data_IF_234896165173
#
_entry.id   IF_234896165173
#
_cell.length_a   1.000
_cell.length_b   1.000
_cell.length_c   1.000
_cell.angle_alpha   90.00
_cell.angle_beta   90.00
_cell.angle_gamma   90.00
#
_symmetry.space_group_name_H-M   'P 1'
#
loop_
_entity.id
_entity.type
_entity.pdbx_description
1 polymer ?
#
# COMPACT_ATOMS: atom_id res chain seq x y z
N UNK A 1 16.93 -8.27 -12.70
CA UNK A 1 16.80 -7.45 -14.12
C UNK A 1 15.15 -6.80 -13.64
N UNK A 2 15.13 -5.55 -13.45
CA UNK A 2 13.97 -4.86 -12.69
C UNK A 2 13.84 -4.00 -12.59
N UNK A 3 14.62 -2.86 -13.26
CA UNK A 3 14.92 -1.53 -12.71
C UNK A 3 14.83 -0.99 -14.11
N UNK A 4 13.60 -0.46 -15.07
CA UNK A 4 12.96 -0.06 -16.01
C UNK A 4 11.82 0.35 -16.05
N UNK A 5 11.17 0.57 -14.96
CA UNK A 5 9.59 1.47 -14.73
C UNK A 5 9.86 2.63 -14.39
N UNK A 6 10.68 3.35 -13.66
CA UNK A 6 10.81 4.38 -13.08
C UNK A 6 11.72 5.66 -14.21
N UNK A 7 11.51 5.31 -15.83
CA UNK A 7 12.23 6.44 -16.77
C UNK A 7 10.62 6.25 -17.67
N UNK A 8 9.57 5.89 -17.70
CA UNK A 8 8.36 6.35 -18.45
C UNK A 8 7.56 7.11 -17.36
N UNK A 9 7.30 8.60 -17.44
CA UNK A 9 6.36 9.51 -16.84
C UNK A 9 4.96 8.73 -17.34
N UNK A 10 4.83 8.19 -18.48
CA UNK A 10 3.61 7.67 -18.84
C UNK A 10 3.01 6.18 -18.20
N UNK A 11 3.80 5.75 -17.03
CA UNK A 11 3.29 4.46 -16.59
C UNK A 11 2.55 4.60 -15.62
N UNK A 12 1.27 3.88 -15.51
CA UNK A 12 0.13 4.00 -14.83
C UNK A 12 0.46 2.53 -13.78
N UNK A 13 0.30 3.35 -12.30
CA UNK A 13 0.32 2.24 -11.45
C UNK A 13 -0.79 1.84 -10.74
N UNK A 14 -1.33 0.86 -10.55
CA UNK A 14 -2.08 0.45 -9.62
C UNK A 14 -2.12 0.60 -8.17
N UNK A 15 -3.14 0.22 -7.27
CA UNK A 15 -3.02 0.43 -5.99
C UNK A 15 -2.26 -0.66 -5.43
N UNK A 16 -1.98 -1.87 -5.72
CA UNK A 16 -0.79 -2.73 -5.40
C UNK A 16 0.81 -2.24 -5.56
N UNK A 17 0.85 -1.60 -6.69
CA UNK A 17 2.55 -1.32 -7.05
C UNK A 17 2.61 0.27 -5.93
N UNK A 18 1.38 1.01 -5.87
CA UNK A 18 1.47 1.56 -4.42
C UNK A 18 1.80 1.43 -3.00
N UNK A 19 0.57 0.46 -2.65
CA UNK A 19 0.69 0.29 -1.44
C UNK A 19 1.72 -0.91 -0.80
N UNK A 20 2.23 -0.77 -0.07
CA UNK A 20 3.07 -1.63 0.60
C UNK A 20 2.60 -2.54 2.13
N UNK A 21 2.65 -3.39 1.82
CA UNK A 21 2.12 -4.02 2.92
C UNK A 21 3.33 -4.69 4.28
N UNK A 22 3.16 -4.28 4.91
CA UNK A 22 4.78 -4.42 5.81
C UNK A 22 4.62 -5.92 6.09
N UNK A 23 5.82 -6.58 6.30
CA UNK A 23 6.50 -7.85 6.90
C UNK A 23 5.43 -8.11 7.96
N UNK A 24 4.81 -9.23 8.08
CA UNK A 24 3.76 -9.58 9.40
C UNK A 24 4.45 -10.92 9.47
N UNK A 25 5.29 -10.75 10.55
CA UNK A 25 5.82 -11.87 11.27
C UNK A 25 4.91 -12.91 12.12
N UNK A 26 4.72 -14.47 11.92
CA UNK A 26 4.20 -14.95 12.56
C UNK A 26 3.76 -14.81 14.03
N UNK A 27 2.27 -14.88 14.76
CA UNK A 27 2.18 -14.16 15.68
C UNK A 27 0.96 -15.46 16.44
N UNK A 28 1.56 -15.61 17.68
CA UNK A 28 0.11 -16.81 18.48
C UNK A 28 -0.34 -15.82 19.37
N UNK A 29 -1.38 -15.66 19.51
CA UNK A 29 -2.75 -14.71 19.66
C UNK A 29 -3.20 -15.75 20.91
N UNK A 30 -2.35 -15.70 22.34
CA UNK A 30 -3.36 -16.22 23.26
C UNK A 30 -4.48 -15.22 24.32
N UNK A 31 -5.66 -16.17 24.11
CA UNK A 31 -6.63 -15.28 25.09
C UNK A 31 -6.41 -15.26 26.54
N UNK A 32 -6.46 -14.20 27.13
CA UNK A 32 -6.11 -14.30 28.50
C UNK A 32 -7.03 -14.33 29.24
N UNK A 33 -8.40 -13.92 29.20
CA UNK A 33 -9.60 -13.91 29.61
C UNK A 33 -10.62 -14.64 29.19
N UNK A 34 -12.02 -14.22 29.73
CA UNK A 34 -12.91 -14.62 29.29
C UNK A 34 -13.49 -16.32 28.86
N UNK A 35 -14.45 -15.99 28.05
CA UNK A 35 -15.46 -17.54 28.22
C UNK A 35 -14.14 -18.40 26.68
N UNK A 36 -13.73 -17.94 25.96
CA UNK A 36 -12.52 -18.46 25.57
C UNK A 36 -11.03 -18.95 25.98
N UNK A 37 -10.57 -18.54 27.08
CA UNK A 37 -9.80 -18.45 27.88
C UNK A 37 -8.57 -20.01 27.45
N UNK A 38 -7.72 -19.56 27.06
CA UNK A 38 -7.00 -20.87 26.48
C UNK A 38 -7.34 -21.02 24.87
N UNK A 39 -7.70 -20.33 24.39
CA UNK A 39 -8.19 -20.40 23.22
C UNK A 39 -6.93 -20.17 22.29
N UNK A 40 -6.29 -20.75 21.60
CA UNK A 40 -4.96 -19.99 20.61
C UNK A 40 -5.14 -19.80 19.39
N UNK A 41 -5.28 -18.51 18.57
CA UNK A 41 -4.96 -18.26 17.61
C UNK A 41 -4.08 -17.79 16.62
N UNK A 42 -3.58 -18.87 15.51
CA UNK A 42 -2.12 -18.96 14.64
C UNK A 42 -2.36 -17.58 13.84
N UNK A 43 -2.28 -16.98 13.64
CA UNK A 43 -1.68 -15.33 12.79
C UNK A 43 -0.66 -16.09 11.89
N UNK A 44 -1.26 -16.47 10.76
CA UNK A 44 -0.46 -16.65 9.32
C UNK A 44 0.76 -15.23 8.63
N UNK A 45 1.62 -15.96 8.18
CA UNK A 45 2.82 -14.95 8.58
C UNK A 45 2.71 -14.32 6.79
N UNK A 46 2.61 -13.24 6.11
CA UNK A 46 2.73 -12.42 4.77
C UNK A 46 4.08 -11.48 4.78
N UNK A 47 4.44 -12.18 3.61
CA UNK A 47 6.17 -10.93 3.41
C UNK A 47 5.36 -10.16 2.74
N UNK A 48 6.18 -8.85 2.99
CA UNK A 48 6.45 -7.48 2.81
C UNK A 48 5.85 -7.34 1.08
N UNK A 49 5.33 -6.60 0.83
CA UNK A 49 4.88 -6.02 -0.70
C UNK A 49 5.77 -5.00 -1.18
N UNK A 50 5.97 -5.31 -2.66
CA UNK A 50 6.62 -4.15 -3.47
C UNK A 50 5.85 -2.75 -3.36
N UNK A 51 5.91 -2.24 -2.76
CA UNK A 51 5.10 -0.51 -2.86
C UNK A 51 6.02 0.67 -2.55
N UNK A 52 5.56 1.40 -3.32
CA UNK A 52 6.65 2.49 -3.43
C UNK A 52 6.19 3.19 -2.14
N UNK A 53 5.04 3.93 -1.26
CA UNK A 53 4.46 4.42 -0.62
C UNK A 53 4.99 4.12 0.95
N UNK A 54 5.22 2.53 0.96
CA UNK A 54 5.34 2.08 2.37
C UNK A 54 4.33 2.24 3.19
N UNK A 55 3.26 2.27 2.82
CA UNK A 55 1.65 2.76 2.92
C UNK A 55 0.53 1.56 2.52
N UNK A 56 -0.73 1.33 3.39
CA UNK A 56 -1.65 0.48 3.04
C UNK A 56 -2.63 1.05 2.14
N UNK A 57 -3.48 0.19 1.27
CA UNK A 57 -4.19 0.41 0.09
C UNK A 57 -5.20 1.56 0.72
N UNK A 58 -5.51 0.99 2.08
CA UNK A 58 -6.61 1.90 2.82
C UNK A 58 -6.24 3.49 2.55
N UNK A 59 -5.08 3.86 3.32
CA UNK A 59 -4.69 4.97 3.56
C UNK A 59 -4.41 5.63 2.19
N UNK A 60 -4.19 5.17 1.25
CA UNK A 60 -4.08 5.89 -0.08
C UNK A 60 -5.77 6.10 -0.18
N UNK A 61 -6.74 5.34 0.04
CA UNK A 61 -7.92 5.72 -0.39
C UNK A 61 -8.19 6.73 0.54
N UNK A 62 -7.78 6.92 1.85
CA UNK A 62 -8.30 7.51 2.80
C UNK A 62 -8.12 9.02 2.11
N UNK A 63 -6.57 9.16 1.54
CA UNK A 63 -6.22 10.16 1.18
C UNK A 63 -6.55 10.74 0.11
N UNK A 64 -6.73 9.78 -0.78
CA UNK A 64 -7.91 10.02 -2.30
C UNK A 64 -8.96 10.96 -1.36
N UNK A 65 -9.56 10.06 -0.81
CA UNK A 65 -10.83 10.76 -0.02
C UNK A 65 -10.48 12.15 0.29
N UNK A 66 -9.62 12.44 1.44
CA UNK A 66 -9.24 14.05 1.89
C UNK A 66 -8.68 14.65 0.43
N UNK A 67 -8.18 14.33 -0.39
CA UNK A 67 -7.93 15.34 -1.53
C UNK A 67 -6.14 15.66 -1.69
N UNK A 68 -5.78 14.70 -0.60
CA UNK A 68 -4.48 15.06 0.01
C UNK A 68 -3.59 14.32 -1.68
N UNK A 69 -4.38 13.39 -2.16
CA UNK A 69 -3.03 12.29 -2.93
C UNK A 69 -3.94 12.36 -4.30
N UNK A 70 -3.24 12.26 -5.62
CA UNK A 70 -3.68 12.81 -6.55
C UNK A 70 -4.80 11.54 -7.15
N UNK A 71 -5.75 12.39 -7.53
CA UNK A 71 -7.03 12.07 -8.20
C UNK A 71 -6.66 10.25 -9.02
N UNK A 72 -7.61 9.51 -8.31
CA UNK A 72 -7.78 8.46 -9.61
C UNK A 72 -8.33 8.16 -10.96
N UNK A 73 -6.98 7.85 -12.21
CA UNK A 73 -8.19 7.31 -13.33
C UNK A 73 -9.19 6.18 -13.19
N UNK A 74 -10.00 6.55 -13.80
CA UNK A 74 -10.70 4.79 -14.07
C UNK A 74 -10.74 4.58 -15.37
N UNK A 75 -10.06 3.43 -15.73
CA UNK A 75 -10.08 3.14 -16.79
C UNK A 75 -10.85 1.56 -17.15
N UNK A 76 -12.57 1.90 -17.14
CA UNK A 76 -13.37 0.61 -16.83
C UNK A 76 -13.19 -0.05 -15.65
N UNK A 77 -13.14 -1.08 -15.26
CA UNK A 77 -13.52 -1.70 -13.83
C UNK A 77 -11.64 -1.13 -12.66
N UNK A 78 -10.67 -0.94 -13.48
CA UNK A 78 -9.94 -0.69 -13.11
C UNK A 78 -9.51 0.86 -12.90
N UNK A 79 -8.92 1.16 -11.43
CA UNK A 79 -8.52 2.65 -11.35
C UNK A 79 -6.78 2.66 -11.02
N UNK A 80 -6.34 3.60 -11.65
CA UNK A 80 -4.97 3.50 -12.11
C UNK A 80 -4.36 4.81 -11.63
N UNK A 81 -3.14 5.39 -11.57
CA UNK A 81 -2.50 6.57 -11.39
C UNK A 81 -1.47 7.00 -12.37
N UNK A 82 -1.19 7.91 -12.27
CA UNK A 82 0.13 8.08 -13.35
C UNK A 82 1.10 8.63 -12.46
N UNK A 83 2.48 7.87 -13.01
CA UNK A 83 3.37 7.82 -12.11
C UNK A 83 4.00 9.24 -12.06
N UNK A 84 4.29 10.30 -12.84
CA UNK A 84 4.25 11.99 -12.51
C UNK A 84 3.55 12.43 -11.48
N UNK A 85 2.54 11.77 -11.84
CA UNK A 85 1.52 12.84 -10.66
C UNK A 85 2.00 12.11 -9.30
N UNK A 86 2.20 11.17 -9.03
CA UNK A 86 2.61 10.05 -8.16
C UNK A 86 3.80 10.51 -7.76
N UNK A 87 4.78 10.85 -8.45
CA UNK A 87 6.07 11.15 -7.66
C UNK A 87 6.64 13.15 -7.84
N UNK A 88 5.64 13.91 -8.22
CA UNK A 88 5.01 15.14 -7.68
C UNK A 88 4.63 15.39 -6.49
N UNK A 89 3.40 14.15 -6.18
CA UNK A 89 3.29 14.10 -5.09
C UNK A 89 3.92 13.67 -3.59
N UNK A 90 4.64 12.60 -4.34
CA UNK A 90 6.16 12.30 -3.33
C UNK A 90 7.23 13.61 -3.12
N UNK A 91 7.56 14.37 -4.22
CA UNK A 91 8.29 15.53 -3.40
C UNK A 91 7.64 16.75 -3.25
N UNK A 92 6.37 16.81 -3.40
CA UNK A 92 5.66 17.59 -2.42
C UNK A 92 5.57 17.37 -0.89
N UNK A 93 5.63 15.67 -0.48
CA UNK A 93 5.67 16.10 0.80
C UNK A 93 7.05 15.15 1.56
N UNK A 94 7.80 15.79 0.95
CA UNK A 94 9.21 15.87 1.44
C UNK A 94 10.03 14.00 1.41
N UNK A 95 9.47 13.10 0.75
CA UNK A 95 9.56 11.85 0.39
C UNK A 95 10.88 11.91 -0.62
N UNK A 96 11.93 12.35 -0.32
CA UNK A 96 13.07 12.40 -1.28
C UNK A 96 12.90 10.91 -1.53
N UNK A 97 13.22 10.39 -2.93
CA UNK A 97 13.55 9.15 -3.78
C UNK A 97 14.67 8.19 -3.25
#
# INVERSE_FOLDING_TARGET
MTIAILQNPDAFLRIKDLANFPERKERIQTHKAGKCKGQTKRISARPASRGILGVSDKTIWQWVKQGEFPQPIKLGSITVWRLSDVQAWMQAQGLEA
#
